data_IF_424826338749
#
_entry.id   IF_424826338749
#
_cell.length_a   1.000
_cell.length_b   1.000
_cell.length_c   1.000
_cell.angle_alpha   90.00
_cell.angle_beta   90.00
_cell.angle_gamma   90.00
#
_symmetry.space_group_name_H-M   'P 1'
#
loop_
_entity.id
_entity.type
_entity.pdbx_description
1 polymer ?
#
# COMPACT_ATOMS: atom_id res chain seq x y z
N UNK A 1 -15.14 43.69 38.56
CA UNK A 1 -14.10 42.54 38.04
C UNK A 1 -13.57 42.37 36.49
N UNK A 2 -12.58 42.33 35.64
CA UNK A 2 -12.99 42.45 34.43
C UNK A 2 -12.62 40.85 33.56
N UNK A 3 -13.55 40.86 32.60
CA UNK A 3 -13.03 40.50 31.14
C UNK A 3 -11.37 39.93 30.85
N UNK A 4 -11.66 38.54 30.72
CA UNK A 4 -10.65 38.30 30.40
C UNK A 4 -10.73 36.72 29.81
N UNK A 5 -11.41 36.70 28.86
CA UNK A 5 -12.12 35.46 27.91
C UNK A 5 -12.16 35.73 26.46
N UNK A 6 -11.07 35.90 25.91
CA UNK A 6 -11.20 36.02 24.04
C UNK A 6 -10.20 36.33 23.05
N UNK A 7 -9.42 35.36 23.47
CA UNK A 7 -8.13 35.15 22.81
C UNK A 7 -7.43 33.62 22.06
N UNK A 8 -7.72 32.91 22.46
CA UNK A 8 -7.02 31.64 22.38
C UNK A 8 -7.91 30.77 21.11
N UNK A 9 -9.31 31.19 20.09
CA UNK A 9 -10.14 30.95 19.24
C UNK A 9 -9.59 31.24 17.88
N UNK A 10 -8.49 32.03 17.89
CA UNK A 10 -7.93 32.33 16.40
C UNK A 10 -6.21 31.77 16.05
N UNK A 11 -5.38 30.99 17.28
CA UNK A 11 -4.81 30.60 16.93
C UNK A 11 -4.97 29.18 16.56
N UNK A 12 -6.52 28.50 16.39
CA UNK A 12 -6.26 27.18 16.48
C UNK A 12 -6.71 26.82 14.59
N UNK A 13 -6.93 27.84 13.75
CA UNK A 13 -7.69 27.86 12.26
C UNK A 13 -6.61 27.98 11.69
N UNK A 14 -5.59 28.78 11.68
CA UNK A 14 -4.17 28.79 11.20
C UNK A 14 -3.50 27.53 11.14
N UNK A 15 -3.50 26.20 11.28
CA UNK A 15 -2.65 25.00 11.80
C UNK A 15 -3.57 23.97 10.74
N UNK A 16 -4.86 24.11 10.60
CA UNK A 16 -5.00 23.04 9.70
C UNK A 16 -4.95 23.53 8.05
N UNK A 17 -4.42 24.74 8.29
CA UNK A 17 -4.15 25.06 6.94
C UNK A 17 -2.49 24.82 5.92
N UNK A 18 -2.27 24.09 6.94
CA UNK A 18 -0.87 23.26 6.27
C UNK A 18 -1.12 22.30 5.73
N UNK A 19 -1.96 22.41 4.29
CA UNK A 19 -2.28 21.78 3.59
C UNK A 19 -0.96 20.67 3.04
N UNK A 20 -1.40 19.41 2.45
CA UNK A 20 -0.83 18.92 2.14
C UNK A 20 0.08 19.56 0.68
N UNK A 21 1.08 19.99 0.91
CA UNK A 21 1.96 20.41 -0.16
C UNK A 21 2.59 19.13 -0.51
N UNK A 22 1.64 18.44 -1.75
CA UNK A 22 2.02 17.41 -2.61
C UNK A 22 3.80 17.85 -2.74
N UNK A 23 4.68 17.53 -2.75
CA UNK A 23 5.88 17.73 -2.82
C UNK A 23 6.03 17.93 -4.20
N UNK A 24 6.12 18.59 -4.69
CA UNK A 24 6.95 18.40 -6.77
C UNK A 24 8.14 18.56 -6.02
N UNK A 25 8.67 17.12 -6.29
CA UNK A 25 10.00 17.14 -6.26
C UNK A 25 10.92 17.07 -7.68
N UNK A 26 10.92 18.89 -7.50
CA UNK A 26 11.68 19.92 -8.50
C UNK A 26 12.92 19.28 -9.01
N UNK A 27 13.34 18.58 -10.22
CA UNK A 27 14.48 18.22 -10.39
C UNK A 27 15.78 19.44 -9.79
N UNK A 28 16.62 18.82 -8.82
CA UNK A 28 17.87 20.02 -8.04
C UNK A 28 18.56 20.69 -8.96
N UNK A 29 18.87 19.56 -10.08
CA UNK A 29 20.18 20.47 -11.25
C UNK A 29 19.56 21.33 -12.04
N UNK A 30 18.58 21.73 -11.96
CA UNK A 30 18.18 22.53 -13.06
C UNK A 30 17.84 21.65 -14.02
N UNK A 31 17.29 20.53 -14.39
CA UNK A 31 17.43 19.56 -15.46
C UNK A 31 15.60 19.26 -16.06
N UNK A 32 15.30 19.82 -17.31
CA UNK A 32 13.94 19.44 -16.83
C UNK A 32 13.14 18.58 -17.03
N UNK A 33 13.13 17.92 -16.02
CA UNK A 33 12.56 16.28 -15.86
C UNK A 33 11.08 16.88 -16.94
N UNK A 34 10.49 15.17 -16.89
CA UNK A 34 9.77 14.69 -17.59
C UNK A 34 8.62 13.93 -16.72
N UNK A 35 7.29 14.07 -17.16
CA UNK A 35 6.31 13.25 -16.53
C UNK A 35 6.45 11.94 -16.77
N UNK A 36 6.27 10.66 -15.77
CA UNK A 36 5.63 9.86 -16.01
C UNK A 36 4.04 8.83 -15.21
N UNK A 37 3.95 7.77 -15.77
CA UNK A 37 2.78 7.18 -15.01
C UNK A 37 3.54 6.79 -13.69
N UNK A 38 2.82 7.32 -12.55
CA UNK A 38 3.26 6.72 -10.95
C UNK A 38 2.34 5.69 -10.64
N UNK A 39 1.04 6.05 -10.70
CA UNK A 39 -0.28 5.27 -9.93
C UNK A 39 -0.77 4.79 -11.64
N UNK A 40 -1.43 3.83 -11.78
CA UNK A 40 -2.20 3.13 -12.82
C UNK A 40 -4.02 3.82 -11.63
N UNK A 41 -3.41 2.86 -10.49
CA UNK A 41 -4.63 2.50 -9.71
C UNK A 41 -4.44 3.05 -8.49
N UNK A 42 -5.35 3.68 -7.33
CA UNK A 42 -6.75 4.11 -7.83
C UNK A 42 -6.85 4.83 -8.34
N UNK A 43 -6.18 6.37 -8.01
CA UNK A 43 -6.16 7.54 -8.87
C UNK A 43 -4.83 7.27 -9.43
N UNK A 44 -4.51 7.29 -10.75
CA UNK A 44 -4.32 7.83 -12.38
C UNK A 44 -3.57 9.08 -12.11
N UNK A 45 -2.18 8.42 -11.58
CA UNK A 45 -1.50 10.32 -11.35
C UNK A 45 0.05 9.94 -12.52
N UNK A 46 0.55 10.98 -12.59
CA UNK A 46 1.67 11.42 -13.23
C UNK A 46 2.36 11.76 -12.02
N UNK A 47 3.92 11.23 -12.33
CA UNK A 47 4.75 12.45 -11.41
C UNK A 47 5.96 12.98 -12.11
N UNK A 48 7.24 13.53 -11.73
CA UNK A 48 8.05 14.29 -12.63
C UNK A 48 9.18 13.64 -12.30
N UNK A 49 9.43 12.70 -13.25
CA UNK A 49 10.77 11.82 -13.20
C UNK A 49 12.07 12.73 -13.56
N UNK A 50 13.22 12.71 -12.97
CA UNK A 50 14.28 13.32 -13.47
C UNK A 50 15.83 12.63 -13.75
N UNK A 51 15.33 11.25 -14.05
CA UNK A 51 16.24 10.81 -15.03
C UNK A 51 16.45 10.50 -16.11
N UNK A 52 17.53 10.79 -17.01
CA UNK A 52 17.90 11.57 -18.27
C UNK A 52 17.19 10.57 -19.08
N UNK A 53 17.73 9.13 -18.78
CA UNK A 53 17.50 7.90 -18.85
C UNK A 53 15.98 7.68 -19.20
N UNK A 54 15.33 7.66 -18.47
CA UNK A 54 13.98 7.52 -18.72
C UNK A 54 12.99 8.92 -19.45
N UNK A 55 13.55 9.72 -19.73
CA UNK A 55 12.97 10.95 -20.22
C UNK A 55 13.45 10.81 -21.76
N UNK A 56 14.75 10.15 -21.98
CA UNK A 56 14.77 9.86 -23.19
C UNK A 56 14.19 8.56 -23.82
N UNK A 57 13.85 7.77 -23.20
CA UNK A 57 13.23 6.21 -23.57
C UNK A 57 11.94 6.76 -24.66
N UNK A 58 11.39 7.67 -25.14
CA UNK A 58 10.80 7.89 -26.34
C UNK A 58 9.19 7.41 -26.46
N UNK A 59 8.56 6.98 -24.96
CA UNK A 59 7.71 6.33 -25.01
C UNK A 59 7.05 6.50 -22.88
N UNK A 60 5.90 6.49 -23.03
CA UNK A 60 5.95 6.98 -21.26
C UNK A 60 5.93 7.94 -20.49
N UNK A 61 6.75 8.95 -21.41
CA UNK A 61 7.19 10.02 -20.85
C UNK A 61 6.73 11.29 -21.37
N UNK A 62 6.15 12.79 -20.65
CA UNK A 62 5.32 13.74 -21.18
C UNK A 62 6.47 14.92 -20.83
N UNK A 63 6.36 15.90 -21.23
CA UNK A 63 6.72 17.02 -21.26
C UNK A 63 6.10 18.38 -20.24
N UNK A 64 5.35 17.65 -19.93
CA UNK A 64 4.06 18.13 -18.51
C UNK A 64 3.16 17.44 -17.72
N UNK A 65 2.86 17.35 -16.75
CA UNK A 65 1.93 17.05 -16.04
C UNK A 65 0.41 17.18 -16.57
N UNK A 66 -0.14 17.97 -17.08
CA UNK A 66 -1.06 18.12 -18.26
C UNK A 66 -1.21 17.18 -18.94
N UNK A 67 -0.24 17.20 -20.16
CA UNK A 67 -0.09 16.25 -21.05
C UNK A 67 -0.27 14.90 -20.73
N UNK A 68 0.32 14.92 -19.70
CA UNK A 68 0.73 13.28 -19.06
C UNK A 68 -1.32 12.93 -18.68
N UNK A 69 -2.22 13.51 -17.88
CA UNK A 69 -2.92 13.48 -17.22
C UNK A 69 -4.30 14.01 -18.46
N UNK A 70 -4.03 14.12 -19.50
CA UNK A 70 -5.23 14.14 -20.99
C UNK A 70 -5.47 13.17 -20.93
N UNK A 71 -6.89 13.20 -21.03
CA UNK A 71 -7.69 11.92 -21.95
C UNK A 71 -7.07 11.24 -23.04
N UNK A 72 -6.74 9.84 -22.93
CA UNK A 72 -6.20 9.41 -24.46
C UNK A 72 -4.47 9.26 -24.18
N UNK A 73 -4.19 10.33 -23.27
CA UNK A 73 -2.27 10.27 -23.24
C UNK A 73 -1.47 8.86 -22.63
N UNK A 74 -1.46 9.08 -21.84
CA UNK A 74 -1.27 7.96 -20.20
C UNK A 74 -2.93 7.30 -19.95
N UNK A 75 -3.81 7.67 -19.79
CA UNK A 75 -5.16 7.59 -19.83
C UNK A 75 -6.07 7.37 -20.40
N UNK A 76 -7.31 6.43 -20.67
CA UNK A 76 -8.34 6.91 -21.65
C UNK A 76 -9.17 7.65 -20.88
N UNK A 77 -9.56 7.46 -19.41
CA UNK A 77 -9.97 9.30 -18.99
C UNK A 77 -9.31 10.03 -18.34
N UNK A 78 -8.23 10.42 -18.67
CA UNK A 78 -7.05 11.17 -17.83
C UNK A 78 -6.23 10.45 -16.24
N UNK A 79 -6.08 11.99 -15.91
CA UNK A 79 -5.45 11.53 -14.46
C UNK A 79 -6.68 10.96 -13.15
N UNK A 80 -6.63 10.42 -12.43
CA UNK A 80 -8.08 10.64 -11.43
C UNK A 80 -7.68 12.22 -10.56
N UNK A 81 -8.68 12.75 -9.51
CA UNK A 81 -8.33 13.30 -8.55
C UNK A 81 -8.70 11.92 -7.21
N UNK A 82 -7.72 12.84 -6.34
CA UNK A 82 -7.91 12.01 -5.03
C UNK A 82 -9.31 11.91 -4.49
N UNK A 83 -10.05 10.69 -4.10
CA UNK A 83 -11.24 11.41 -3.42
C UNK A 83 -11.21 11.28 -2.03
N UNK A 84 -11.66 12.59 -2.09
CA UNK A 84 -12.12 13.02 -0.56
C UNK A 84 -12.90 12.25 0.28
N UNK A 85 -13.71 11.36 -0.37
CA UNK A 85 -14.68 10.95 0.22
C UNK A 85 -15.14 8.94 -0.30
N UNK A 86 -14.69 8.45 0.07
CA UNK A 86 -14.72 7.04 -0.64
C UNK A 86 -15.66 5.60 0.69
N UNK A 87 -16.02 4.90 -0.53
CA UNK A 87 -17.11 3.75 -0.07
C UNK A 87 -16.40 3.16 -0.24
N UNK A 88 -16.27 1.67 0.32
CA UNK A 88 -16.02 0.54 0.43
C UNK A 88 -16.93 -0.42 0.64
N UNK A 89 -16.72 -1.74 0.29
CA UNK A 89 -17.94 -3.01 0.42
C UNK A 89 -17.48 -3.34 1.75
N UNK A 90 -18.74 -2.77 2.86
CA UNK A 90 -18.63 -3.81 4.21
C UNK A 90 -18.56 -4.89 4.59
N UNK A 91 -19.58 -5.21 3.73
CA UNK A 91 -19.68 -6.87 3.71
C UNK A 91 -20.73 -7.29 2.67
N UNK A 92 -20.00 -8.15 2.04
CA UNK A 92 -20.36 -8.99 0.59
C UNK A 92 -22.36 -9.91 1.19
N UNK A 93 -21.89 -10.75 2.47
CA UNK A 93 -23.28 -11.68 2.93
C UNK A 93 -24.14 -10.67 3.02
N UNK A 94 -24.62 -9.23 3.22
CA UNK A 94 -25.37 -8.41 3.31
C UNK A 94 -25.56 -7.53 2.59
N UNK A 95 -24.44 -7.33 1.52
CA UNK A 95 -24.36 -6.44 0.54
C UNK A 95 -24.56 -5.37 0.90
N UNK A 96 -23.54 -4.86 2.10
CA UNK A 96 -23.51 -3.17 2.73
C UNK A 96 -22.17 -2.48 2.27
N UNK A 97 -22.16 -1.26 1.58
CA UNK A 97 -21.29 -0.59 1.38
C UNK A 97 -21.15 0.49 2.86
N UNK A 98 -19.73 1.22 3.55
CA UNK A 98 -19.47 2.30 4.37
C UNK A 98 -18.49 2.96 3.32
N UNK A 99 -19.04 4.35 4.33
CA UNK A 99 -17.71 5.01 4.26
C UNK A 99 -16.52 4.69 4.70
N UNK A 100 -15.76 4.69 3.99
CA UNK A 100 -13.95 4.57 4.61
C UNK A 100 -12.43 5.50 3.80
N UNK A 101 -12.91 6.50 4.58
CA UNK A 101 -11.61 7.21 3.89
C UNK A 101 -10.32 7.21 3.88
N UNK A 102 -9.89 5.58 4.98
CA UNK A 102 -8.59 5.14 4.80
C UNK A 102 -8.45 4.40 4.38
N UNK A 103 -9.27 4.11 3.44
CA UNK A 103 -9.08 2.63 2.06
C UNK A 103 -9.80 3.77 0.59
N UNK A 104 -9.61 5.32 0.76
CA UNK A 104 -9.67 6.04 -0.51
C UNK A 104 -8.67 5.72 -0.73
N UNK A 105 -7.62 5.67 -0.48
CA UNK A 105 -5.86 5.25 -1.62
C UNK A 105 -5.64 4.13 -2.09
N UNK A 106 -6.05 2.71 -1.08
CA UNK A 106 -6.58 1.08 -1.38
C UNK A 106 -6.90 1.14 -2.70
N UNK A 107 -7.74 1.90 -3.01
CA UNK A 107 -8.51 1.89 -3.95
C UNK A 107 -9.25 0.77 -4.27
N UNK A 108 -8.77 -0.40 -4.82
CA UNK A 108 -9.50 -1.86 -5.66
C UNK A 108 -10.42 -1.99 -4.36
N UNK A 109 -11.87 -1.61 -5.19
CA UNK A 109 -13.18 -2.06 -4.23
C UNK A 109 -13.41 -1.16 -3.73
N UNK A 110 -13.03 0.38 -4.16
CA UNK A 110 -13.38 1.40 -3.61
C UNK A 110 -14.22 2.33 -4.89
N UNK A 111 -14.90 3.18 -4.11
CA UNK A 111 -16.08 4.18 -5.19
C UNK A 111 -16.27 5.71 -4.22
N UNK A 112 -16.72 6.76 -5.28
CA UNK A 112 -16.89 8.13 -5.00
C UNK A 112 -18.13 8.45 -4.27
N UNK A 113 -19.06 6.84 -4.21
CA UNK A 113 -20.24 7.34 -3.66
C UNK A 113 -20.71 5.58 -3.26
N UNK A 114 -21.49 5.61 -2.08
CA UNK A 114 -22.81 4.55 -1.60
C UNK A 114 -23.03 3.99 -2.92
N UNK A 115 -23.83 4.53 -4.01
CA UNK A 115 -24.48 4.03 -5.16
C UNK A 115 -23.69 3.14 -5.86
N UNK A 116 -22.87 4.21 -6.55
CA UNK A 116 -21.49 3.44 -7.08
C UNK A 116 -20.77 2.10 -6.64
N UNK A 117 -20.62 1.94 -5.05
CA UNK A 117 -20.13 1.42 -4.51
C UNK A 117 -20.83 -0.03 -4.66
N UNK A 118 -22.11 0.00 -3.97
CA UNK A 118 -23.20 -1.08 -4.34
C UNK A 118 -23.49 -1.64 -5.49
N UNK A 119 -23.76 -0.23 -6.70
CA UNK A 119 -23.94 -1.28 -8.40
C UNK A 119 -22.77 -2.07 -9.17
N UNK A 120 -21.12 -1.50 -8.37
CA UNK A 120 -20.11 -1.75 -8.36
C UNK A 120 -19.87 -3.52 -8.53
N UNK A 121 -20.19 -3.33 -7.01
CA UNK A 121 -19.61 -4.42 -6.29
C UNK A 121 -20.72 -5.33 -6.44
N UNK A 122 -22.28 -5.69 -6.15
CA UNK A 122 -22.69 -6.34 -6.21
C UNK A 122 -24.13 -6.48 -7.15
N UNK A 123 -23.55 -5.46 -8.34
CA UNK A 123 -24.44 -5.81 -9.71
C UNK A 123 -25.89 -5.08 -9.42
N UNK A 124 -26.09 -4.70 -8.10
CA UNK A 124 -27.74 -4.77 -7.51
C UNK A 124 -27.54 -3.28 -6.63
N UNK A 125 -28.58 -3.04 -5.57
CA UNK A 125 -28.71 -1.98 -4.67
C UNK A 125 -28.23 -2.61 -3.46
N UNK A 126 -27.89 -1.60 -2.78
CA UNK A 126 -27.10 -2.54 -1.57
C UNK A 126 -28.58 -2.92 -0.38
N UNK A 127 -27.93 -3.71 0.84
CA UNK A 127 -29.41 -3.64 1.40
C UNK A 127 -29.21 -2.06 2.63
N UNK A 128 -29.82 -1.99 2.97
CA UNK A 128 -29.92 -0.60 4.00
C UNK A 128 -30.69 -1.72 5.03
N UNK A 129 -29.41 -1.66 6.11
CA UNK A 129 -29.96 -1.98 7.39
C UNK A 129 -29.78 -1.05 8.20
N UNK A 130 -30.55 -1.14 9.10
CA UNK A 130 -30.93 -0.27 10.49
C UNK A 130 -29.72 -0.27 11.09
N UNK A 131 -29.27 1.02 11.35
CA UNK A 131 -28.41 1.31 12.20
C UNK A 131 -28.38 0.87 13.40
N UNK A 132 -27.60 0.55 14.26
CA UNK A 132 -27.65 0.37 15.38
C UNK A 132 -27.46 1.74 16.55
N UNK A 133 -28.11 1.93 17.70
CA UNK A 133 -27.18 2.95 18.33
C UNK A 133 -26.10 3.01 19.59
N UNK A 134 -25.28 1.69 19.06
CA UNK A 134 -24.21 1.40 20.29
C UNK A 134 -23.41 0.52 18.59
N UNK A 135 -22.42 0.73 18.60
CA UNK A 135 -21.16 0.16 17.62
C UNK A 135 -20.75 -1.27 18.13
N UNK A 136 -20.92 -2.16 17.33
CA UNK A 136 -20.14 -3.49 17.45
C UNK A 136 -18.49 -3.18 16.66
N UNK A 137 -17.74 -4.60 17.06
CA UNK A 137 -16.60 -4.51 15.79
C UNK A 137 -17.08 -5.87 15.25
N UNK A 138 -16.43 -5.87 13.97
CA UNK A 138 -16.48 -6.96 13.03
C UNK A 138 -15.34 -7.02 12.43
N UNK A 139 -14.60 -7.85 11.72
CA UNK A 139 -13.20 -7.98 11.05
C UNK A 139 -13.07 -7.27 10.15
N UNK A 140 -12.51 -6.41 10.55
CA UNK A 140 -11.94 -5.48 9.07
C UNK A 140 -11.13 -6.02 7.76
N UNK A 141 -10.23 -6.86 8.70
CA UNK A 141 -9.08 -7.67 7.78
C UNK A 141 -8.55 -8.59 8.20
N UNK A 142 -8.24 -10.12 7.32
CA UNK A 142 -7.60 -11.18 7.94
C UNK A 142 -6.23 -11.31 8.11
N UNK A 143 -5.94 -11.46 7.23
CA UNK A 143 -4.02 -11.47 7.14
C UNK A 143 -3.96 -10.20 6.02
N UNK A 144 -2.48 -9.81 6.33
CA UNK A 144 -1.62 -10.10 7.26
C UNK A 144 -2.08 -9.15 8.76
N UNK A 145 -2.97 -8.14 8.25
CA UNK A 145 -3.16 -7.15 9.25
C UNK A 145 -4.19 -7.45 10.53
N UNK A 146 -4.91 -8.52 10.63
CA UNK A 146 -5.62 -9.13 11.58
C UNK A 146 -6.56 -8.26 12.35
N UNK A 147 -7.48 -7.13 11.83
CA UNK A 147 -7.63 -5.83 12.50
C UNK A 147 -9.53 -6.12 12.53
N UNK A 148 -10.01 -5.57 13.67
CA UNK A 148 -11.08 -5.15 13.64
C UNK A 148 -11.58 -3.82 13.92
N UNK A 149 -12.41 -3.63 13.12
CA UNK A 149 -13.56 -2.22 12.62
C UNK A 149 -14.68 -1.90 13.76
N UNK A 150 -15.04 -0.90 14.21
CA UNK A 150 -16.65 -0.75 14.29
C UNK A 150 -17.63 -0.33 13.19
N UNK A 151 -18.72 -1.45 13.43
CA UNK A 151 -19.53 -0.73 12.53
C UNK A 151 -21.18 -0.36 13.29
N UNK A 152 -21.64 0.51 12.68
CA UNK A 152 -23.14 0.69 13.42
C UNK A 152 -24.31 -0.46 12.25
N UNK A 153 -23.93 -0.94 11.14
CA UNK A 153 -25.00 -1.44 10.54
C UNK A 153 -24.56 -3.06 10.72
N UNK A 154 -24.15 -3.39 10.56
CA UNK A 154 -23.47 -4.97 11.19
C UNK A 154 -23.66 -5.79 12.69
N UNK A 155 -24.07 -4.46 13.46
CA UNK A 155 -24.44 -5.03 14.63
C UNK A 155 -25.98 -5.61 15.02
N UNK A 156 -26.90 -5.47 14.61
CA UNK A 156 -27.97 -5.86 14.25
C UNK A 156 -28.39 -7.15 13.70
N UNK A 157 -29.56 -7.89 14.23
CA UNK A 157 -30.16 -9.40 14.19
C UNK A 157 -29.98 -9.24 12.66
N UNK A 158 -30.41 -8.73 11.71
CA UNK A 158 -30.18 -9.05 10.01
C UNK A 158 -28.60 -9.05 9.67
N UNK A 159 -27.81 -8.48 10.54
CA UNK A 159 -26.24 -8.86 10.02
C UNK A 159 -26.24 -10.47 10.82
N UNK A 160 -26.03 -10.69 11.84
CA UNK A 160 -26.09 -11.84 12.73
C UNK A 160 -26.55 -13.11 11.80
N UNK A 161 -27.90 -13.24 11.53
CA UNK A 161 -28.49 -14.13 10.37
C UNK A 161 -27.97 -14.28 9.25
N UNK A 162 -27.67 -13.30 8.67
CA UNK A 162 -26.45 -13.38 7.77
C UNK A 162 -25.03 -14.32 8.19
N UNK A 163 -25.14 -14.11 9.22
CA UNK A 163 -23.88 -15.02 9.20
C UNK A 163 -22.57 -14.41 9.72
N UNK A 164 -22.71 -12.96 9.81
CA UNK A 164 -21.97 -11.77 10.19
C UNK A 164 -21.61 -12.32 11.97
N UNK A 165 -20.32 -12.55 11.74
CA UNK A 165 -19.46 -12.15 13.32
C UNK A 165 -19.23 -10.86 13.76
N UNK A 166 -19.66 -10.59 14.97
CA UNK A 166 -19.79 -9.21 15.41
C UNK A 166 -19.23 -9.55 17.37
N UNK A 167 -18.28 -8.60 17.70
CA UNK A 167 -17.61 -8.55 19.10
C UNK A 167 -18.33 -6.79 19.86
N UNK A 168 -18.78 -7.19 21.26
CA UNK A 168 -19.48 -5.91 21.53
C UNK A 168 -18.15 -4.79 22.00
N UNK A 169 -16.91 -5.70 21.77
CA UNK A 169 -15.72 -4.04 21.92
C UNK A 169 -15.02 -4.67 21.17
N UNK A 170 -14.08 -3.67 21.09
CA UNK A 170 -12.56 -3.63 20.19
C UNK A 170 -11.63 -5.17 21.21
N UNK A 171 -11.62 -5.07 22.36
CA UNK A 171 -11.03 -5.60 23.23
C UNK A 171 -11.12 -7.05 23.22
N UNK A 172 -12.41 -7.34 22.91
CA UNK A 172 -13.38 -8.71 22.92
C UNK A 172 -12.88 -9.30 21.33
N UNK A 173 -13.21 -8.42 20.11
CA UNK A 173 -12.72 -8.61 18.68
C UNK A 173 -11.44 -9.19 18.63
N UNK A 174 -10.21 -8.53 19.39
CA UNK A 174 -9.06 -8.62 19.56
C UNK A 174 -8.30 -9.34 20.32
N UNK A 175 -8.86 -10.05 21.22
CA UNK A 175 -8.80 -11.06 22.02
C UNK A 175 -8.16 -12.52 21.29
N UNK A 176 -7.42 -13.20 21.96
CA UNK A 176 -7.12 -14.33 21.86
C UNK A 176 -8.13 -15.41 21.63
N UNK A 177 -8.27 -16.17 20.30
CA UNK A 177 -9.74 -17.19 20.41
C UNK A 177 -10.88 -15.91 20.13
N UNK A 178 -10.90 -14.49 20.06
CA UNK A 178 -11.90 -13.46 19.49
C UNK A 178 -11.94 -13.42 18.14
N UNK A 179 -11.92 -12.55 17.25
CA UNK A 179 -11.96 -12.93 15.54
C UNK A 179 -10.75 -13.88 15.27
N UNK A 180 -9.66 -13.30 16.08
CA UNK A 180 -8.42 -14.20 15.50
C UNK A 180 -8.12 -15.60 16.89
N UNK A 181 -7.18 -16.48 16.23
CA UNK A 181 -7.13 -17.26 17.54
C UNK A 181 -5.70 -16.60 18.44
N UNK A 182 -4.94 -15.74 17.60
CA UNK A 182 -3.83 -15.09 18.48
C UNK A 182 -3.99 -13.55 18.42
N UNK A 183 -5.28 -12.93 18.29
CA UNK A 183 -5.66 -11.76 18.84
C UNK A 183 -5.26 -11.11 17.41
N UNK A 184 -5.63 -9.79 17.31
CA UNK A 184 -5.36 -8.85 16.49
C UNK A 184 -3.58 -8.35 16.27
N UNK A 185 -3.60 -7.65 14.96
CA UNK A 185 -2.62 -7.69 15.06
C UNK A 185 -2.36 -5.98 14.90
N UNK A 186 -1.15 -5.07 15.66
CA UNK A 186 -1.54 -3.93 15.29
C UNK A 186 -1.11 -3.24 13.87
N UNK A 187 -2.06 -2.42 13.39
CA UNK A 187 -2.05 -2.31 12.37
C UNK A 187 -0.10 -1.39 12.08
N UNK A 188 0.32 -1.98 10.59
CA UNK A 188 1.91 -1.67 10.65
C UNK A 188 1.99 -0.38 10.54
N UNK A 189 3.30 0.61 11.80
CA UNK A 189 3.54 2.06 11.71
C UNK A 189 3.80 2.16 10.37
N UNK A 190 3.54 3.83 10.01
CA UNK A 190 4.27 4.21 9.17
C UNK A 190 5.71 4.69 9.43
N UNK A 191 7.11 3.97 8.83
CA UNK A 191 6.83 3.67 7.53
C UNK A 191 6.66 1.61 7.94
N UNK A 192 6.13 1.20 6.90
CA UNK A 192 6.15 -0.07 6.56
C UNK A 192 6.98 -0.94 5.66
N UNK A 193 6.75 -2.30 5.21
CA UNK A 193 7.48 -2.59 4.47
C UNK A 193 6.32 -3.76 3.38
N UNK A 194 6.77 -3.51 2.35
CA UNK A 194 5.61 -3.72 1.07
C UNK A 194 6.51 -4.90 0.39
N UNK A 195 6.00 -5.58 -0.73
CA UNK A 195 6.62 -6.93 -1.37
C UNK A 195 7.30 -5.43 -2.73
N UNK A 196 8.38 -5.41 -3.24
CA UNK A 196 8.98 -4.35 -3.90
C UNK A 196 9.11 -4.98 -5.30
N UNK A 197 9.77 -6.57 -5.26
CA UNK A 197 9.36 -7.24 -6.88
C UNK A 197 9.74 -8.83 -6.14
N UNK A 198 8.85 -10.00 -7.13
CA UNK A 198 8.89 -10.90 -7.21
C UNK A 198 9.34 -12.21 -7.23
N UNK A 199 9.96 -11.69 -8.69
CA UNK A 199 10.92 -12.83 -9.71
C UNK A 199 11.10 -11.91 -10.90
N UNK A 200 12.58 -11.86 -10.74
CA UNK A 200 13.42 -12.79 -10.10
C UNK A 200 14.02 -12.64 -8.74
N UNK A 201 14.15 -11.37 -8.38
CA UNK A 201 14.70 -10.69 -7.03
C UNK A 201 13.37 -10.52 -5.94
N UNK A 202 13.31 -11.35 -5.05
CA UNK A 202 12.23 -11.04 -4.10
C UNK A 202 13.01 -10.46 -3.14
N UNK A 203 12.04 -9.52 -2.97
CA UNK A 203 12.54 -8.11 -2.00
C UNK A 203 11.40 -7.35 -1.33
N UNK A 204 11.51 -6.97 -0.49
CA UNK A 204 10.57 -5.78 -0.20
C UNK A 204 11.37 -4.67 -0.01
N UNK A 205 10.44 -3.65 0.13
CA UNK A 205 10.75 -2.46 0.52
C UNK A 205 10.31 -1.50 1.69
N UNK A 206 11.11 -0.50 2.01
CA UNK A 206 10.47 0.43 3.04
C UNK A 206 9.39 1.32 2.46
N UNK A 207 8.60 1.43 2.74
CA UNK A 207 7.08 2.59 2.29
C UNK A 207 6.91 3.43 3.18
N UNK A 208 6.52 4.22 2.80
CA UNK A 208 6.64 5.78 4.14
C UNK A 208 5.18 6.16 3.33
N UNK A 209 4.62 5.88 2.76
CA UNK A 209 3.14 6.19 1.92
C UNK A 209 2.14 5.53 3.50
N UNK A 210 1.51 6.59 3.76
CA UNK A 210 0.19 5.75 4.93
C UNK A 210 -0.69 5.25 4.35
N UNK A 211 -1.12 5.54 2.78
CA UNK A 211 -2.05 4.60 1.96
C UNK A 211 -1.66 3.21 1.84
N UNK A 212 -0.20 2.97 1.36
CA UNK A 212 0.18 2.00 0.95
C UNK A 212 0.04 0.92 2.36
N UNK A 213 1.04 1.77 3.72
CA UNK A 213 1.05 0.97 5.01
C UNK A 213 -0.63 0.53 5.47
N UNK A 214 -1.64 1.60 5.28
CA UNK A 214 -3.17 1.03 5.42
C UNK A 214 -3.57 -0.18 4.71
N UNK A 215 -2.74 -0.32 3.53
CA UNK A 215 -3.52 -1.22 2.30
C UNK A 215 -4.07 -2.67 3.04
N UNK A 216 -3.68 -2.90 4.15
CA UNK A 216 -3.88 -4.42 5.41
C UNK A 216 -3.48 -5.42 4.47
N UNK A 217 -3.35 -5.44 3.03
CA UNK A 217 -2.96 -6.50 2.23
C UNK A 217 -1.56 -6.78 2.07
N UNK A 218 -0.03 -7.56 2.01
CA UNK A 218 1.09 -7.46 1.64
C UNK A 218 2.20 -6.33 2.15
N UNK A 219 1.33 -5.57 3.66
CA UNK A 219 1.98 -4.79 4.36
C UNK A 219 2.17 -5.40 5.58
N UNK A 220 3.80 -5.21 6.06
CA UNK A 220 4.28 -6.07 6.93
C UNK A 220 4.99 -4.86 7.93
N UNK A 221 5.20 -5.56 9.69
CA UNK A 221 5.47 -4.64 10.18
C UNK A 221 7.54 -4.18 10.26
N UNK A 222 7.80 -5.04 9.29
CA UNK A 222 9.56 -4.90 9.16
C UNK A 222 9.58 -5.77 7.71
N UNK A 223 10.93 -5.86 8.01
CA UNK A 223 11.76 -6.27 6.67
C UNK A 223 11.79 -8.09 6.63
N UNK A 224 12.15 -8.23 8.02
CA UNK A 224 12.25 -9.30 8.73
C UNK A 224 10.90 -10.17 8.57
N UNK A 225 10.01 -9.96 8.61
CA UNK A 225 8.53 -10.16 8.55
C UNK A 225 8.39 -10.75 7.57
N UNK A 226 8.64 -9.68 6.55
CA UNK A 226 8.00 -9.43 5.29
C UNK A 226 8.67 -10.60 4.15
N UNK A 227 10.04 -10.73 4.54
CA UNK A 227 11.16 -11.34 3.92
C UNK A 227 11.10 -12.91 4.42
N UNK A 228 10.08 -13.48 5.33
CA UNK A 228 10.14 -14.27 6.37
C UNK A 228 9.47 -15.45 5.29
N UNK A 229 10.01 -16.78 5.28
CA UNK A 229 9.06 -17.56 4.50
C UNK A 229 7.91 -18.12 4.59
N UNK A 230 7.39 -18.03 3.76
CA UNK A 230 5.66 -18.22 3.65
C UNK A 230 4.89 -16.98 4.18
N UNK A 231 5.91 -15.64 4.02
CA UNK A 231 5.08 -15.23 4.67
C UNK A 231 4.35 -13.91 3.35
N UNK A 232 5.44 -13.38 2.75
CA UNK A 232 5.05 -12.41 1.26
C UNK A 232 5.79 -13.70 0.60
N UNK A 233 6.70 -14.42 0.50
CA UNK A 233 7.25 -15.43 -0.65
C UNK A 233 7.29 -16.73 0.27
N UNK A 234 7.05 -18.06 -0.73
CA UNK A 234 7.47 -19.09 -0.65
C UNK A 234 8.75 -19.49 0.31
N UNK A 235 9.75 -19.04 -0.15
CA UNK A 235 11.60 -19.19 0.61
C UNK A 235 11.82 -17.82 1.05
N UNK A 236 10.79 -16.89 1.45
CA UNK A 236 11.83 -15.80 1.99
C UNK A 236 11.85 -15.20 0.56
N UNK A 237 12.87 -13.25 1.18
CA UNK A 237 13.82 -12.77 -0.14
C UNK A 237 14.61 -13.31 -0.25
N UNK A 238 15.06 -13.19 -1.76
CA UNK A 238 15.96 -14.01 -2.59
C UNK A 238 17.33 -12.95 -1.88
N UNK A 239 18.17 -13.58 -1.31
CA UNK A 239 19.70 -12.85 -0.95
C UNK A 239 20.28 -12.23 -2.28
N UNK A 240 19.59 -10.72 -2.38
CA UNK A 240 20.44 -9.64 -3.90
C UNK A 240 22.26 -10.10 -3.62
N UNK A 241 22.29 -10.83 -4.60
CA UNK A 241 23.98 -11.25 -4.17
C UNK A 241 24.79 -9.85 -3.66
N UNK A 242 25.18 -9.32 -2.58
CA UNK A 242 25.54 -8.48 -1.98
C UNK A 242 26.49 -7.92 -3.29
N UNK A 243 26.30 -7.23 -4.10
CA UNK A 243 27.17 -6.40 -5.23
C UNK A 243 28.17 -5.79 -4.21
N UNK A 244 29.22 -6.19 -4.09
CA UNK A 244 30.12 -5.51 -3.26
C UNK A 244 30.78 -5.02 -4.44
N UNK A 245 30.15 -3.69 -4.61
CA UNK A 245 31.14 -2.70 -5.79
C UNK A 245 32.50 -2.87 -5.48
N UNK A 246 33.40 -3.57 -6.28
CA UNK A 246 35.01 -3.20 -5.80
C UNK A 246 35.49 -2.17 -5.40
N UNK A 247 35.21 -2.04 -3.94
CA UNK A 247 35.90 -0.79 -3.53
C UNK A 247 37.45 -0.99 -4.12
N UNK A 248 37.87 -0.08 -5.19
CA UNK A 248 39.16 0.50 -5.59
C UNK A 248 40.03 1.37 -4.48
N UNK A 249 40.44 0.20 -3.50
CA UNK A 249 41.40 0.51 -2.86
C UNK A 249 42.96 0.12 -4.03
N UNK A 250 43.32 1.38 -4.72
CA UNK A 250 44.51 1.45 -5.06
C UNK A 250 45.55 0.88 -4.11
N UNK A 251 45.80 -0.63 -4.59
CA UNK A 251 46.66 -1.24 -3.95
C UNK A 251 47.87 -1.15 -5.23
N UNK A 252 49.13 -0.35 -4.93
CA UNK A 252 50.37 -0.39 -5.96
C UNK A 252 50.43 -2.66 -6.22
N UNK A 253 50.25 -2.66 -7.36
CA UNK A 253 51.13 -4.08 -7.64
C UNK A 253 52.31 -4.24 -8.15
N UNK A 254 52.81 -4.36 -7.10
CA UNK A 254 54.61 -5.42 -7.19
C UNK A 254 54.35 -7.12 -7.65
N UNK A 255 54.55 -7.18 -9.13
CA UNK A 255 54.66 -8.31 -9.79
C UNK A 255 55.31 -9.37 -8.70
N UNK A 256 54.54 -10.66 -8.87
CA UNK A 256 55.92 -12.28 -8.87
C UNK A 256 54.72 -13.40 -9.49
N UNK A 257 55.09 -13.90 -10.45
CA UNK A 257 54.83 -14.80 -11.17
C UNK A 257 54.36 -16.28 -10.54
N UNK A 258 53.50 -16.91 -10.47
CA UNK A 258 54.32 -18.65 -10.82
C UNK A 258 53.22 -19.04 -11.18
N UNK A 259 53.57 -19.75 -12.34
CA UNK A 259 52.50 -20.93 -13.15
C UNK A 259 53.01 -22.61 -12.77
N UNK A 260 52.08 -23.03 -12.82
CA UNK A 260 51.58 -24.27 -12.98
C UNK A 260 50.70 -24.93 -12.83
N UNK A 261 51.18 -26.12 -14.08
CA UNK A 261 49.32 -26.14 -14.85
C UNK A 261 48.71 -27.61 -14.40
N UNK A 262 47.50 -27.93 -14.67
CA UNK A 262 47.26 -29.06 -15.63
C UNK A 262 46.72 -30.21 -14.24
N UNK A 263 45.53 -30.65 -13.82
CA UNK A 263 44.95 -31.30 -14.90
C UNK A 263 43.06 -31.97 -15.05
N UNK A 264 42.58 -32.35 -16.00
CA UNK A 264 41.38 -32.88 -16.13
C UNK A 264 41.09 -34.30 -14.89
N UNK A 265 39.33 -34.38 -15.03
CA UNK A 265 38.79 -35.61 -15.04
C UNK A 265 37.22 -35.18 -15.20
N UNK A 266 36.99 -35.81 -16.67
CA UNK A 266 35.42 -36.00 -16.64
C UNK A 266 34.60 -37.34 -15.38
N UNK A 267 33.84 -36.52 -15.39
CA UNK A 267 32.87 -37.89 -14.80
C UNK A 267 31.28 -37.44 -15.42
N UNK A 268 30.85 -38.50 -16.55
CA UNK A 268 29.54 -39.18 -17.11
C UNK A 268 28.85 -39.43 -16.07
N UNK A 269 27.69 -39.00 -15.85
CA UNK A 269 26.25 -39.30 -15.17
C UNK A 269 25.40 -40.15 -15.77
N UNK A 270 24.76 -41.26 -15.96
CA UNK A 270 24.44 -41.97 -16.63
C UNK A 270 22.73 -42.29 -15.75
N UNK A 271 21.82 -42.37 -16.47
CA UNK A 271 20.40 -42.55 -16.29
C UNK A 271 19.50 -43.58 -15.61
N UNK A 272 18.52 -43.74 -15.02
CA UNK A 272 18.01 -44.86 -14.97
C UNK A 272 17.00 -44.81 -13.33
N UNK A 273 16.52 -45.51 -13.34
CA UNK A 273 15.12 -45.76 -14.32
C UNK A 273 13.51 -44.58 -14.16
#
# INVERSE_FOLDING_TARGET
MQKMTCVLATFFLLLVSLGIAMSQQNCTDGTQGCFVVKDYWPVKTCEQACEPEVCKRGWGAWVSQDVCCSPGVAFPEGCGKPLTTCWVVENYAVKTCKKDERRCLQGYGVWPSRDTCCYGAFKQNCTVLPEATTPCFVVDTYFPARLCTSSLTLCGPAAQQAGVQSWPSLEDCCSPGGAFQEGCSLPPPTPCWVVDSYDPIRSCRKETGVAACNRGWGVYASEDVCCSPNVAFPDGCSVTPNMTLPSTSATNSTASVNMTQATDSNVKSTQGP
#
